data_IF_606869682559
#
_entry.id   IF_606869682559
#
_cell.length_a   1.000
_cell.length_b   1.000
_cell.length_c   1.000
_cell.angle_alpha   90.00
_cell.angle_beta   90.00
_cell.angle_gamma   90.00
#
_symmetry.space_group_name_H-M   'P 1'
#
loop_
_entity.id
_entity.type
_entity.pdbx_description
1 polymer ?
#
# COMPACT_ATOMS: atom_id res chain seq x y z
N UNK A 1 2.59 13.20 -15.53
CA UNK A 1 3.31 14.77 -15.67
C UNK A 1 2.21 15.80 -16.86
N UNK A 2 1.23 16.45 -15.99
CA UNK A 2 0.43 17.24 -16.44
C UNK A 2 1.51 18.69 -17.27
N UNK A 3 2.54 18.83 -16.84
CA UNK A 3 3.76 19.74 -17.20
C UNK A 3 4.61 19.51 -18.07
N UNK A 4 4.27 18.56 -18.64
CA UNK A 4 5.46 17.66 -19.99
C UNK A 4 6.73 18.56 -19.47
N UNK A 5 7.08 18.16 -18.66
CA UNK A 5 8.52 18.65 -18.34
C UNK A 5 9.63 17.37 -17.97
N UNK A 6 8.73 15.92 -17.65
CA UNK A 6 9.85 15.10 -17.54
C UNK A 6 10.15 14.81 -16.04
N UNK A 7 9.22 15.79 -15.22
CA UNK A 7 9.33 15.68 -13.71
C UNK A 7 7.70 15.29 -13.18
N UNK A 8 8.00 14.72 -12.07
CA UNK A 8 7.19 14.54 -10.92
C UNK A 8 6.76 15.43 -9.69
N UNK A 9 5.99 15.55 -9.47
CA UNK A 9 6.16 16.54 -8.17
C UNK A 9 5.26 15.50 -7.19
N UNK A 10 5.32 15.64 -5.96
CA UNK A 10 4.34 14.82 -5.04
C UNK A 10 2.68 14.86 -4.91
N UNK A 11 2.05 16.33 -5.58
CA UNK A 11 0.90 16.43 -6.39
C UNK A 11 0.54 15.24 -7.22
N UNK A 12 1.26 15.14 -8.12
CA UNK A 12 1.14 14.26 -9.86
C UNK A 12 0.61 12.92 -9.16
N UNK A 13 0.94 12.49 -7.73
CA UNK A 13 0.77 11.12 -7.15
C UNK A 13 -1.01 10.96 -7.12
N UNK A 14 -1.60 12.01 -6.33
CA UNK A 14 -2.96 11.98 -6.39
C UNK A 14 -3.95 10.98 -7.45
N UNK A 15 -2.97 11.12 -8.39
CA UNK A 15 -4.03 10.46 -9.67
C UNK A 15 -3.31 9.09 -9.78
N UNK A 16 -2.22 8.81 -9.05
CA UNK A 16 -1.93 7.46 -9.74
C UNK A 16 -2.73 6.41 -9.23
N UNK A 17 -2.78 6.03 -10.65
CA UNK A 17 -3.53 4.03 -10.50
C UNK A 17 -2.55 2.56 -10.72
N UNK A 18 -3.17 2.46 -9.97
CA UNK A 18 -1.98 0.90 -9.61
C UNK A 18 -2.02 -0.42 -11.31
N UNK A 19 -1.50 -0.49 -11.72
CA UNK A 19 -1.67 -1.12 -13.28
C UNK A 19 -1.94 0.34 -14.03
N UNK A 20 -1.52 0.96 -14.30
CA UNK A 20 -1.28 2.23 -15.45
C UNK A 20 -0.33 1.96 -16.44
N UNK A 21 -1.01 1.65 -17.63
CA UNK A 21 -1.88 2.81 -18.37
C UNK A 21 -3.34 2.08 -18.44
N UNK A 22 -2.90 0.72 -18.17
CA UNK A 22 -4.14 0.00 -18.44
C UNK A 22 -5.12 0.47 -17.54
N UNK A 23 -5.11 0.70 -16.15
CA UNK A 23 -6.18 0.57 -15.39
C UNK A 23 -6.24 2.32 -15.06
N UNK A 24 -7.48 2.66 -15.54
CA UNK A 24 -7.59 3.62 -14.95
C UNK A 24 -9.32 4.28 -14.06
N UNK A 25 -10.02 2.60 -14.10
CA UNK A 25 -10.92 2.56 -12.94
C UNK A 25 -10.58 1.40 -12.10
N UNK A 26 -10.35 1.92 -10.56
CA UNK A 26 -10.18 0.86 -9.92
C UNK A 26 -11.15 0.38 -8.92
N UNK A 27 -12.03 0.93 -9.21
CA UNK A 27 -13.48 0.71 -7.94
C UNK A 27 -13.47 1.66 -6.91
N UNK A 28 -12.43 2.49 -6.63
CA UNK A 28 -12.01 3.27 -5.12
C UNK A 28 -12.97 4.43 -6.10
N UNK A 29 -13.01 5.59 -5.19
CA UNK A 29 -13.91 7.61 -5.98
C UNK A 29 -12.96 7.67 -6.80
N UNK A 30 -13.45 8.36 -7.59
CA UNK A 30 -13.06 9.27 -8.58
C UNK A 30 -11.72 9.89 -8.11
N UNK A 31 -10.28 10.41 -8.54
CA UNK A 31 -9.45 11.04 -8.07
C UNK A 31 -8.58 10.70 -6.86
N UNK A 32 -8.89 9.48 -6.39
CA UNK A 32 -8.26 8.68 -5.28
C UNK A 32 -7.32 7.70 -5.37
N UNK A 33 -6.01 8.24 -5.17
CA UNK A 33 -5.04 7.07 -5.09
C UNK A 33 -5.16 6.07 -4.07
N UNK A 34 -4.67 4.47 -4.48
CA UNK A 34 -4.82 3.53 -3.89
C UNK A 34 -3.67 3.92 -2.74
N UNK A 35 -2.74 4.35 -3.30
CA UNK A 35 -1.55 3.81 -2.31
C UNK A 35 -1.42 4.91 -1.00
N UNK A 36 -1.00 4.99 0.12
CA UNK A 36 -1.56 5.80 1.31
C UNK A 36 -0.53 7.09 0.92
N UNK A 37 -1.00 7.79 1.29
CA UNK A 37 -0.52 9.22 1.03
C UNK A 37 0.71 9.52 1.76
N UNK A 38 0.93 8.81 3.07
CA UNK A 38 2.18 9.10 4.02
C UNK A 38 3.11 8.27 3.36
N UNK A 39 2.68 6.98 2.44
CA UNK A 39 3.70 6.11 1.90
C UNK A 39 4.49 6.92 1.09
N UNK A 40 3.53 7.68 -0.24
CA UNK A 40 4.24 8.55 -1.12
C UNK A 40 4.99 9.62 -0.73
N UNK A 41 4.39 10.25 0.26
CA UNK A 41 5.55 11.60 1.35
C UNK A 41 6.95 10.59 1.54
N UNK A 42 7.06 9.94 2.22
CA UNK A 42 8.10 9.12 2.50
C UNK A 42 9.26 8.81 1.48
N UNK A 43 7.94 8.40 0.88
CA UNK A 43 9.09 7.52 -0.42
C UNK A 43 9.77 8.75 -1.50
N UNK A 44 9.19 10.21 -1.53
CA UNK A 44 9.92 11.19 -1.89
C UNK A 44 11.24 11.82 -0.94
N UNK A 45 11.13 11.48 0.63
CA UNK A 45 11.95 11.88 1.27
C UNK A 45 12.81 10.73 1.35
N UNK A 46 13.12 9.36 0.98
CA UNK A 46 14.23 8.53 1.16
C UNK A 46 14.57 8.32 -0.53
N UNK A 47 14.00 8.20 -1.47
CA UNK A 47 14.81 8.38 -2.60
C UNK A 47 15.13 9.33 -3.48
N UNK A 48 15.88 9.79 -3.78
CA UNK A 48 16.61 10.45 -4.81
C UNK A 48 15.40 11.80 -6.13
N UNK A 49 15.31 12.75 -5.79
CA UNK A 49 14.55 13.67 -6.13
C UNK A 49 15.52 14.96 -6.42
N UNK A 50 14.75 15.65 -7.55
CA UNK A 50 15.92 16.95 -8.06
C UNK A 50 14.87 17.76 -7.81
N UNK A 51 15.18 18.77 -6.72
CA UNK A 51 14.58 20.10 -6.26
C UNK A 51 12.85 19.24 -5.48
N UNK A 52 12.59 18.64 -4.99
CA UNK A 52 11.39 17.91 -4.67
C UNK A 52 10.89 16.95 -5.88
N UNK A 53 10.95 16.97 -7.01
CA UNK A 53 10.48 16.38 -8.75
C UNK A 53 10.98 15.12 -8.64
N UNK A 54 10.95 13.89 -8.85
CA UNK A 54 11.19 12.05 -9.16
C UNK A 54 11.20 12.71 -11.45
N UNK A 55 12.38 12.50 -11.75
CA UNK A 55 11.99 12.20 -12.82
C UNK A 55 11.21 10.88 -13.25
N UNK A 56 11.95 10.15 -14.60
CA UNK A 56 11.11 9.47 -15.11
C UNK A 56 11.28 8.23 -14.28
N UNK A 57 12.93 8.07 -14.24
CA UNK A 57 14.15 6.97 -13.72
C UNK A 57 13.05 6.29 -12.81
N UNK A 58 13.09 7.31 -11.36
CA UNK A 58 12.33 6.98 -10.25
C UNK A 58 11.20 6.70 -10.30
N UNK A 59 10.44 7.51 -11.44
CA UNK A 59 8.97 6.90 -11.30
C UNK A 59 9.10 5.77 -11.64
N UNK A 60 9.65 5.20 -12.66
CA UNK A 60 9.86 3.83 -12.95
C UNK A 60 10.04 3.02 -11.78
N UNK A 61 11.21 3.11 -10.83
CA UNK A 61 11.53 2.50 -9.73
C UNK A 61 10.60 2.51 -8.98
N UNK A 62 9.51 3.57 -9.05
CA UNK A 62 8.92 3.43 -8.01
C UNK A 62 7.42 2.59 -8.72
N UNK A 63 6.96 2.33 -9.46
CA UNK A 63 5.81 1.42 -10.37
C UNK A 63 6.37 0.11 -9.63
N UNK A 64 7.83 -0.59 -10.52
CA UNK A 64 8.50 -1.73 -9.43
C UNK A 64 8.30 -1.97 -8.21
N UNK A 65 8.20 -0.93 -7.38
CA UNK A 65 7.99 -1.21 -6.05
C UNK A 65 6.80 -1.55 -5.43
N UNK A 66 6.12 -0.96 -5.92
CA UNK A 66 4.38 -0.70 -5.67
C UNK A 66 3.92 -1.97 -6.26
N UNK A 67 4.19 -1.88 -8.03
CA UNK A 67 3.01 -2.75 -8.84
C UNK A 67 3.10 -4.49 -7.97
N UNK A 68 4.17 -5.05 -7.87
CA UNK A 68 4.72 -6.47 -7.41
C UNK A 68 4.07 -6.63 -6.27
N UNK A 69 3.88 -5.46 -5.44
CA UNK A 69 3.06 -6.10 -4.11
C UNK A 69 1.62 -6.65 -4.31
N UNK A 70 0.75 -7.47 -3.57
CA UNK A 70 1.80 -8.03 -2.29
C UNK A 70 2.63 -9.46 -2.52
N UNK A 71 2.66 -9.40 -3.86
CA UNK A 71 3.47 -11.43 -4.92
C UNK A 71 4.76 -11.23 -4.23
N UNK A 72 5.63 -10.28 -4.63
CA UNK A 72 7.29 -9.85 -4.67
C UNK A 72 7.30 -8.45 -3.83
N UNK A 73 8.12 -8.56 -2.68
CA UNK A 73 8.70 -7.02 -2.47
C UNK A 73 10.42 -7.34 -2.80
N UNK A 74 10.24 -6.11 -4.27
CA UNK A 74 12.07 -6.14 -4.33
C UNK A 74 12.95 -5.35 -3.17
N UNK A 75 12.61 -4.69 -3.03
CA UNK A 75 13.21 -3.63 -1.91
C UNK A 75 12.66 -3.51 -0.62
N UNK A 76 12.86 -4.84 0.29
CA UNK A 76 11.81 -4.73 2.02
C UNK A 76 13.14 -3.59 2.56
N UNK A 77 14.27 -3.55 2.34
CA UNK A 77 14.53 -2.30 3.10
C UNK A 77 14.52 -0.71 2.86
N UNK A 78 13.49 -0.36 1.79
CA UNK A 78 13.19 0.63 1.27
C UNK A 78 11.56 0.64 2.19
N UNK A 79 10.95 -0.23 2.34
CA UNK A 79 10.05 -0.13 2.71
C UNK A 79 10.01 -0.37 4.53
N UNK A 80 11.27 -0.88 5.22
CA UNK A 80 11.23 -0.63 6.30
C UNK A 80 11.67 0.45 6.49
N UNK A 81 12.33 1.13 5.81
CA UNK A 81 13.00 2.63 6.01
C UNK A 81 12.26 3.56 5.63
N UNK A 82 10.92 3.58 5.01
CA UNK A 82 9.51 4.04 4.79
C UNK A 82 8.57 3.64 6.73
N UNK A 83 8.34 2.75 6.41
CA UNK A 83 7.30 2.84 7.95
C UNK A 83 8.40 3.07 9.26
N UNK A 84 9.70 2.85 8.97
CA UNK A 84 10.30 2.83 10.38
C UNK A 84 10.03 5.15 10.62
N UNK A 85 9.26 5.54 11.38
CA UNK A 85 8.45 6.84 11.27
C UNK A 85 9.48 7.89 12.03
N UNK A 86 10.04 7.30 13.18
CA UNK A 86 10.86 7.86 14.29
C UNK A 86 12.43 7.83 13.65
N UNK A 87 13.04 7.13 13.26
CA UNK A 87 13.99 6.43 12.52
C UNK A 87 14.97 5.57 13.53
N UNK A 88 14.29 5.16 14.41
CA UNK A 88 15.01 4.56 15.56
C UNK A 88 15.44 2.96 15.23
N UNK A 89 15.07 2.48 13.87
CA UNK A 89 15.65 1.38 13.60
C UNK A 89 14.35 0.15 13.76
N UNK A 90 13.37 0.06 14.52
CA UNK A 90 12.55 -0.35 14.78
C UNK A 90 10.99 -0.33 14.36
N UNK A 91 10.36 -0.98 13.76
CA UNK A 91 8.80 -0.73 13.26
C UNK A 91 8.18 -1.50 14.69
N UNK A 92 7.47 -0.39 15.08
CA UNK A 92 6.16 -0.37 15.94
C UNK A 92 5.04 -0.07 15.76
N UNK A 93 3.76 -0.78 16.65
CA UNK A 93 2.40 -0.79 16.44
C UNK A 93 2.19 0.69 15.67
N UNK A 94 2.41 1.41 16.43
CA UNK A 94 2.16 3.06 16.19
C UNK A 94 2.69 3.41 14.95
N UNK A 95 3.61 2.66 14.30
CA UNK A 95 3.91 3.15 12.75
C UNK A 95 3.12 2.47 11.82
N UNK A 96 3.25 1.28 12.21
CA UNK A 96 2.07 0.09 11.25
C UNK A 96 0.32 1.37 11.33
N UNK A 97 0.04 1.51 12.48
CA UNK A 97 -1.15 2.06 12.46
C UNK A 97 -1.91 3.37 11.47
N UNK A 98 -0.41 3.93 11.30
CA UNK A 98 -0.25 5.52 10.96
C UNK A 98 -0.41 5.71 9.26
N UNK A 99 0.02 4.32 8.69
CA UNK A 99 -0.40 3.98 7.08
C UNK A 99 -1.66 3.66 7.07
N UNK A 100 -1.75 2.59 7.91
CA UNK A 100 -2.83 1.53 8.34
C UNK A 100 -4.49 2.45 8.25
N UNK A 101 -4.58 3.51 9.04
CA UNK A 101 -5.86 4.19 9.10
C UNK A 101 -5.99 5.15 7.83
N UNK A 102 -5.66 5.51 7.16
CA UNK A 102 -5.64 6.19 5.72
C UNK A 102 -6.18 4.61 4.89
N UNK A 103 -5.18 3.69 4.97
CA UNK A 103 -5.79 2.58 3.82
C UNK A 103 -6.76 2.11 4.46
N UNK A 104 -7.23 1.82 5.17
CA UNK A 104 -8.66 1.98 6.06
C UNK A 104 -10.14 2.76 5.43
N UNK A 105 -9.52 4.38 5.94
CA UNK A 105 -10.57 5.46 5.61
C UNK A 105 -10.96 5.02 4.16
N UNK A 106 -9.85 4.96 2.91
CA UNK A 106 -10.14 4.90 1.56
C UNK A 106 -10.85 3.68 1.36
N UNK A 107 -11.14 2.37 1.61
CA UNK A 107 -11.82 1.04 1.89
C UNK A 107 -13.35 1.48 2.27
N UNK A 108 -13.32 2.12 3.43
CA UNK A 108 -14.56 2.22 3.96
C UNK A 108 -15.17 3.70 3.01
N UNK A 109 -14.77 4.93 2.29
CA UNK A 109 -14.85 5.86 1.39
C UNK A 109 -15.12 4.54 0.05
N UNK A 110 -14.86 3.75 -0.32
CA UNK A 110 -15.27 2.53 -1.52
C UNK A 110 -16.61 1.79 -1.12
N UNK A 111 -17.08 1.58 -0.24
CA UNK A 111 -17.53 0.57 0.47
C UNK A 111 -17.41 -0.47 0.42
N UNK A 112 -16.14 -1.11 0.34
CA UNK A 112 -15.48 -2.27 0.46
C UNK A 112 -15.49 -3.09 1.28
N UNK A 113 -15.19 -2.54 2.56
CA UNK A 113 -14.95 -3.16 3.73
C UNK A 113 -15.22 -1.84 4.72
N UNK A 114 -16.41 -2.76 6.05
CA UNK A 114 -16.85 -1.43 6.90
C UNK A 114 -15.98 -2.07 8.63
N UNK A 115 -14.89 -3.62 8.39
CA UNK A 115 -15.44 -3.61 9.89
C UNK A 115 -13.55 -4.18 10.77
N UNK A 116 -12.68 -4.10 9.92
CA UNK A 116 -11.90 -4.47 10.22
C UNK A 116 -11.25 -3.45 11.48
N UNK A 117 -11.16 -3.87 12.63
CA UNK A 117 -10.32 -3.14 13.23
C UNK A 117 -8.91 -3.00 13.16
N UNK A 118 -8.28 -1.67 13.42
CA UNK A 118 -7.01 -1.41 13.08
C UNK A 118 -6.45 -1.96 13.83
N UNK A 119 -6.27 -2.55 15.39
CA UNK A 119 -5.50 -2.64 16.30
C UNK A 119 -5.67 -4.42 16.10
N UNK A 120 -6.46 -5.29 15.44
CA UNK A 120 -5.98 -6.62 14.54
C UNK A 120 -5.64 -6.86 13.68
N UNK A 121 -5.48 -5.84 12.48
CA UNK A 121 -4.76 -5.79 11.65
C UNK A 121 -3.30 -5.49 12.05
N UNK A 122 -3.49 -4.51 12.65
CA UNK A 122 -2.13 -4.37 13.17
C UNK A 122 -1.28 -5.77 14.18
N UNK A 123 -1.86 -6.47 15.12
CA UNK A 123 -1.88 -7.65 15.12
C UNK A 123 -1.20 -8.85 14.41
N UNK A 124 -1.97 -8.91 13.60
CA UNK A 124 -2.02 -9.86 12.38
C UNK A 124 -0.34 -9.61 11.24
N UNK A 125 0.19 -8.37 11.74
CA UNK A 125 0.99 -8.19 10.99
C UNK A 125 2.17 -8.26 11.63
N UNK A 126 2.13 -7.98 12.85
CA UNK A 126 3.00 -8.52 13.94
C UNK A 126 3.39 -10.09 13.87
N UNK A 127 2.11 -11.00 13.76
CA UNK A 127 2.01 -11.86 14.07
C UNK A 127 2.50 -12.40 12.89
N UNK A 128 2.62 -11.88 11.87
CA UNK A 128 3.29 -12.54 10.09
C UNK A 128 4.46 -11.93 10.16
N UNK A 129 5.16 -10.63 10.60
CA UNK A 129 6.69 -10.85 10.86
C UNK A 129 7.22 -11.97 11.95
N UNK A 130 6.66 -12.09 12.82
CA UNK A 130 7.13 -12.83 13.92
C UNK A 130 8.53 -12.43 14.40
N UNK A 131 8.62 -11.47 15.21
CA UNK A 131 9.73 -10.52 15.67
C UNK A 131 10.31 -11.21 16.44
N UNK A 132 11.49 -11.20 17.39
CA UNK A 132 12.24 -11.76 18.02
C UNK A 132 11.54 -11.37 19.25
N UNK A 133 11.30 -9.87 19.71
CA UNK A 133 10.68 -8.80 20.64
C UNK A 133 9.65 -8.53 19.84
N UNK A 134 8.31 -8.90 21.07
CA UNK A 134 7.03 -8.99 20.72
C UNK A 134 6.74 -7.25 20.07
N UNK A 135 6.42 -7.50 19.26
CA UNK A 135 5.86 -6.05 18.65
C UNK A 135 7.01 -4.91 18.35
N UNK A 136 7.94 -5.26 18.02
CA UNK A 136 8.94 -4.54 18.13
C UNK A 136 9.80 -5.08 16.53
N UNK A 137 9.89 -5.06 15.18
CA UNK A 137 10.27 -5.09 14.21
C UNK A 137 11.39 -4.74 13.54
N UNK A 138 12.80 -5.14 14.03
CA UNK A 138 14.27 -4.50 13.39
C UNK A 138 14.01 -4.92 11.74
N UNK A 139 15.15 -4.00 11.07
CA UNK A 139 15.40 -3.78 9.82
C UNK A 139 15.46 -5.23 9.38
N UNK A 140 16.89 -5.98 10.17
CA UNK A 140 17.22 -7.13 9.45
C UNK A 140 16.27 -8.30 9.49
N UNK A 141 14.95 -8.30 10.50
CA UNK A 141 14.09 -9.41 10.76
C UNK A 141 12.82 -8.76 9.50
N UNK A 142 12.38 -7.74 9.29
CA UNK A 142 11.50 -7.40 8.17
C UNK A 142 11.84 -7.80 6.53
N UNK A 143 13.62 -7.21 6.33
CA UNK A 143 14.33 -7.58 5.54
C UNK A 143 14.20 -9.29 4.83
N UNK A 144 14.16 -10.34 6.38
CA UNK A 144 14.43 -11.35 5.88
C UNK A 144 13.16 -12.46 6.22
N UNK A 145 11.99 -11.30 6.50
CA UNK A 145 10.23 -11.99 6.52
C UNK A 145 10.00 -12.13 5.46
N UNK A 146 9.86 -13.74 4.94
CA UNK A 146 8.73 -13.92 3.83
C UNK A 146 7.37 -13.10 3.99
N UNK A 147 6.62 -12.48 4.90
CA UNK A 147 5.54 -12.10 4.95
C UNK A 147 6.16 -10.36 4.60
N UNK A 148 6.96 -9.73 4.55
CA UNK A 148 7.39 -8.44 3.80
C UNK A 148 6.09 -8.14 2.91
N UNK A 149 6.34 -8.60 2.21
CA UNK A 149 5.76 -8.19 1.08
C UNK A 149 4.37 -8.41 1.10
N UNK A 150 3.44 -9.03 1.59
CA UNK A 150 2.33 -8.64 2.17
C UNK A 150 1.99 -8.00 3.32
N UNK A 151 2.68 -7.46 4.08
CA UNK A 151 3.13 -6.59 4.83
C UNK A 151 3.16 -5.22 4.42
N UNK A 152 3.84 -5.07 3.41
CA UNK A 152 4.05 -3.80 2.54
C UNK A 152 2.70 -3.35 1.73
N UNK A 153 2.30 -4.47 1.23
CA UNK A 153 1.23 -4.09 -0.20
C UNK A 153 -0.11 -3.96 0.83
N UNK A 154 -0.14 -4.67 1.88
CA UNK A 154 -1.84 -4.72 2.85
C UNK A 154 -1.87 -3.33 3.90
N UNK A 155 -0.38 -2.88 4.23
CA UNK A 155 -0.40 -1.33 4.61
C UNK A 155 -0.61 -0.30 4.21
N UNK A 156 -0.03 0.11 1.96
CA UNK A 156 -0.44 0.89 1.97
C UNK A 156 -1.41 1.09 0.97
N UNK A 157 -1.74 -0.17 0.83
CA UNK A 157 -2.91 -0.51 -0.54
C UNK A 157 -4.31 -1.18 -0.48
N UNK A 158 -5.46 0.05 -0.06
CA UNK A 158 -6.79 -0.88 0.52
C UNK A 158 -6.96 -2.16 -0.36
N UNK A 159 -6.77 -1.58 -2.06
CA UNK A 159 -7.35 -3.03 -2.78
C UNK A 159 -6.37 -4.10 -2.89
N UNK A 160 -4.80 -3.72 -2.15
CA UNK A 160 -4.31 -5.21 -2.09
C UNK A 160 -4.73 -5.85 -0.42
N UNK A 161 -5.14 -4.89 0.47
CA UNK A 161 -5.77 -5.47 1.74
C UNK A 161 -6.88 -5.96 1.35
N UNK A 162 -7.51 -5.76 1.25
CA UNK A 162 -9.14 -6.53 0.25
C UNK A 162 -8.67 -7.89 -0.04
N UNK A 163 -8.32 -7.49 -1.15
CA UNK A 163 -7.73 -8.78 -1.78
C UNK A 163 -6.69 -9.90 -1.05
N UNK A 164 -6.44 -9.59 0.10
CA UNK A 164 -5.40 -10.52 0.54
C UNK A 164 -7.03 -10.99 1.97
N UNK A 165 -7.48 -9.71 2.31
CA UNK A 165 -8.63 -10.55 3.62
C UNK A 165 -9.86 -11.08 2.71
N UNK A 166 -9.90 -10.85 1.51
CA UNK A 166 -11.19 -12.04 1.22
C UNK A 166 -11.05 -13.43 0.76
N UNK A 167 -9.56 -13.51 0.51
CA UNK A 167 -8.26 -15.14 0.21
C UNK A 167 -8.82 -15.44 1.72
N UNK A 168 -8.79 -14.77 2.75
CA UNK A 168 -8.31 -15.40 4.27
C UNK A 168 -10.12 -15.56 4.53
N UNK A 169 -10.73 -14.84 4.18
CA UNK A 169 -12.46 -15.44 4.64
C UNK A 169 -13.38 -15.91 3.82
N UNK A 170 -12.40 -17.10 3.09
CA UNK A 170 -13.52 -18.02 1.72
C UNK A 170 -14.83 -16.95 1.57
N UNK A 171 -14.31 -15.82 1.19
CA UNK A 171 -15.55 -15.04 0.54
C UNK A 171 -15.67 -15.21 -1.37
N UNK A 172 -15.91 -16.42 -1.61
CA UNK A 172 -16.06 -17.18 -2.66
C UNK A 172 -17.71 -16.51 -2.83
N UNK A 173 -18.50 -15.99 -1.92
CA UNK A 173 -19.61 -15.84 -2.58
C UNK A 173 -20.15 -14.40 -2.59
N UNK A 174 -18.75 -13.04 -2.45
CA UNK A 174 -19.36 -11.48 -2.74
C UNK A 174 -18.56 -11.29 -3.77
N UNK A 175 -17.85 -11.86 -4.10
CA UNK A 175 -17.31 -11.60 -5.83
C UNK A 175 -18.76 -11.83 -6.97
N UNK A 176 -19.49 -13.06 -6.91
CA UNK A 176 -20.58 -13.64 -7.51
C UNK A 176 -21.93 -12.39 -7.71
N UNK A 177 -21.90 -11.42 -6.53
CA UNK A 177 -22.99 -10.55 -6.21
C UNK A 177 -22.53 -9.57 -6.95
N UNK A 178 -21.29 -8.69 -6.56
CA UNK A 178 -20.77 -7.67 -7.41
C UNK A 178 -20.60 -7.67 -9.05
N UNK A 179 -20.36 -9.11 -9.56
CA UNK A 179 -20.27 -9.29 -10.94
C UNK A 179 -22.10 -9.83 -11.56
N UNK A 180 -23.07 -9.60 -11.08
CA UNK A 180 -24.12 -9.70 -11.29
C UNK A 180 -25.48 -8.81 -11.45
N UNK A 181 -24.30 -7.42 -10.31
CA UNK A 181 -25.33 -6.31 -10.98
C UNK A 181 -24.57 -5.72 -12.38
N UNK A 182 -23.13 -5.42 -12.19
CA UNK A 182 -23.25 -5.23 -13.81
C UNK A 182 -23.26 -5.64 -15.15
N UNK A 183 -24.32 -6.39 -15.10
CA UNK A 183 -24.52 -7.35 -16.24
C UNK A 183 -25.99 -6.19 -16.75
N UNK A 184 -25.84 -5.20 -18.24
CA UNK A 184 -27.14 -4.77 -18.60
C UNK A 184 -28.31 -6.11 -18.56
N UNK A 185 -29.10 -5.75 -17.88
CA UNK A 185 -30.65 -6.51 -18.52
C UNK A 185 -30.76 -6.35 -20.16
N UNK A 186 -30.35 -6.99 -20.62
CA UNK A 186 -30.81 -7.49 -21.67
C UNK A 186 -32.65 -7.70 -21.84
#
# INVERSE_FOLDING_TARGET
>A
DRRATGMLERGDFERYKKGVPAVTNDGLPPGTCPISELFIDRYFELTPTFSGEMDFKCFVDFTLHVEFLPAKCHRPGLFFDIFDLDGDGIITPTDIQSFFRETRAKLVAAGLQDTVPVELFVREVFDALEPAESLKCTREEFVRSRAAGIVAGTVIDPLAFFAYDSRDNDVGAKQQSLYRYEQPLR
#
